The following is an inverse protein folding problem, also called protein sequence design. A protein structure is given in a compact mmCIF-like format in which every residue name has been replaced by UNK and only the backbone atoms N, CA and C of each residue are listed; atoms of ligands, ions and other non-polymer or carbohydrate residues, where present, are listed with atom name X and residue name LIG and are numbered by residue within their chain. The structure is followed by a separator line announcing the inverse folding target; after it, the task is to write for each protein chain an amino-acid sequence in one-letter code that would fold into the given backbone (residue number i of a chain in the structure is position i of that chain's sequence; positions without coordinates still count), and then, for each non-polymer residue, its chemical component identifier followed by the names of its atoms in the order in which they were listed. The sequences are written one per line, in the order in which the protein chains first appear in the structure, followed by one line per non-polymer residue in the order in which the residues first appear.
data_IF_260528240940
#
_entry.id   IF_260528240940
#
_cell.length_a   1.000
_cell.length_b   1.000
_cell.length_c   1.000
_cell.angle_alpha   90.00
_cell.angle_beta   90.00
_cell.angle_gamma   90.00
#
_symmetry.space_group_name_H-M   'P 1'
#
loop_
_entity.id
_entity.type
_entity.pdbx_description
1 polymer ?
#
# COMPACT_ATOMS: atom_id res chain seq x y z
N UNK A 1 -20.05 1.25 -1.17
CA UNK A 1 -19.68 -0.08 -1.44
C UNK A 1 -18.21 -0.56 -0.60
N UNK A 2 -17.92 -1.63 -0.69
CA UNK A 2 -16.82 -2.45 -0.03
C UNK A 2 -15.75 -2.28 -0.74
N UNK A 3 -14.41 -1.99 -0.71
CA UNK A 3 -13.18 -2.23 -1.39
C UNK A 3 -12.68 -3.64 -0.72
N UNK A 4 -12.61 -4.52 -1.98
CA UNK A 4 -12.13 -5.93 -2.24
C UNK A 4 -10.67 -6.14 -2.33
N UNK A 5 -9.39 -6.84 -1.55
CA UNK A 5 -8.09 -6.63 -1.56
C UNK A 5 -7.51 -8.04 -1.10
N UNK A 6 -7.07 -8.65 -2.26
CA UNK A 6 -6.94 -10.10 -2.00
C UNK A 6 -4.75 -10.02 -1.48
N UNK A 7 -4.62 -10.54 -0.80
CA UNK A 7 -3.37 -10.83 0.26
C UNK A 7 -2.96 -12.35 -0.46
N UNK A 8 -1.53 -12.31 -0.92
CA UNK A 8 -0.59 -13.52 -1.25
C UNK A 8 0.17 -13.59 -0.17
N UNK A 9 1.04 -14.72 0.04
CA UNK A 9 2.43 -15.24 0.14
C UNK A 9 3.02 -15.38 -1.06
N UNK A 10 4.37 -14.59 -1.12
CA UNK A 10 5.70 -14.64 -1.62
C UNK A 10 6.69 -14.48 -1.51
N UNK A 11 6.80 -15.45 0.21
CA UNK A 11 8.21 -15.96 0.60
C UNK A 11 8.05 -17.33 0.86
N UNK A 12 9.75 -17.92 0.98
CA UNK A 12 9.75 -19.20 1.18
C UNK A 12 9.25 -20.09 2.70
N UNK A 13 8.40 -21.20 2.35
CA UNK A 13 7.90 -22.37 1.09
C UNK A 13 7.09 -21.69 0.02
N UNK A 14 6.77 -20.28 0.31
CA UNK A 14 5.16 -19.96 -0.27
C UNK A 14 5.76 -19.34 -1.74
N UNK A 15 4.88 -19.32 -2.85
CA UNK A 15 4.90 -18.50 -4.13
C UNK A 15 3.38 -17.98 -4.64
N UNK A 16 3.16 -16.50 -4.41
CA UNK A 16 1.85 -16.78 -4.87
C UNK A 16 0.90 -17.38 -4.74
N UNK A 17 1.26 -17.78 -2.88
CA UNK A 17 0.13 -18.50 -2.23
C UNK A 17 -0.94 -17.42 -1.25
N UNK A 18 -2.26 -17.69 -2.51
CA UNK A 18 -3.79 -16.85 -1.51
C UNK A 18 -3.92 -17.37 -0.32
N UNK A 19 -3.40 -16.07 0.88
CA UNK A 19 -3.58 -16.06 1.99
C UNK A 19 -5.36 -15.83 2.58
N UNK A 20 -5.47 -14.79 1.84
CA UNK A 20 -7.23 -14.36 2.50
C UNK A 20 -7.51 -12.92 1.55
N UNK A 21 -8.37 -12.35 1.99
CA UNK A 21 -8.82 -10.92 1.94
C UNK A 21 -9.52 -9.71 2.88
N UNK A 22 -8.43 -8.89 2.03
CA UNK A 22 -9.11 -7.32 3.40
C UNK A 22 -9.91 -7.50 2.64
N UNK A 23 -10.96 -6.38 3.50
CA UNK A 23 -12.34 -6.13 3.00
C UNK A 23 -12.45 -4.33 3.74
N UNK A 24 -12.47 -3.57 2.74
CA UNK A 24 -12.75 -2.09 3.32
C UNK A 24 -13.53 -1.33 3.55
N UNK A 25 -14.85 -1.18 4.32
CA UNK A 25 -15.43 -0.48 4.17
C UNK A 25 -15.50 1.36 4.41
N UNK A 26 -16.01 2.27 4.13
CA UNK A 26 -16.14 3.10 4.35
C UNK A 26 -17.40 3.90 4.83
N UNK A 27 -16.81 4.34 6.15
CA UNK A 27 -18.30 5.23 6.78
C UNK A 27 -17.84 6.41 7.50
N UNK A 28 -18.43 7.58 7.33
CA UNK A 28 -18.34 8.69 7.46
C UNK A 28 -16.72 9.55 7.30
N UNK A 29 -16.43 9.08 6.25
CA UNK A 29 -15.36 9.07 5.75
C UNK A 29 -14.14 8.68 7.23
N UNK A 30 -14.24 7.41 7.46
CA UNK A 30 -13.17 6.52 8.36
C UNK A 30 -13.34 5.26 7.54
N UNK A 31 -12.25 4.74 7.27
CA UNK A 31 -11.94 3.31 6.79
C UNK A 31 -12.26 2.37 7.56
N UNK A 32 -13.01 1.38 7.97
CA UNK A 32 -13.37 0.16 8.81
C UNK A 32 -12.98 -1.11 7.41
N UNK A 33 -11.65 -1.63 8.63
CA UNK A 33 -11.20 -3.11 7.80
C UNK A 33 -11.75 -4.49 8.83
N UNK A 34 -11.48 -5.44 7.75
CA UNK A 34 -11.94 -6.89 8.03
C UNK A 34 -11.14 -7.83 7.12
N UNK A 35 -10.57 -8.82 7.70
CA UNK A 35 -9.80 -10.22 6.87
C UNK A 35 -10.36 -11.07 7.20
N UNK A 36 -10.69 -11.91 6.27
CA UNK A 36 -10.55 -13.53 6.14
C UNK A 36 -9.53 -14.18 5.46
N UNK A 37 -9.29 -15.47 6.22
CA UNK A 37 -8.39 -16.24 5.68
C UNK A 37 -8.98 -17.12 4.45
N UNK A 38 -8.34 -17.40 3.68
CA UNK A 38 -8.58 -18.50 2.69
C UNK A 38 -8.66 -19.80 3.12
N UNK A 39 -9.79 -20.85 2.53
CA UNK A 39 -9.61 -21.82 3.39
C UNK A 39 -8.74 -22.80 2.92
N UNK A 40 -8.54 -22.67 2.04
CA UNK A 40 -7.12 -23.52 1.73
C UNK A 40 -5.70 -23.61 2.67
N UNK A 41 -5.72 -21.93 3.37
CA UNK A 41 -4.43 -21.40 3.98
C UNK A 41 -5.06 -22.31 5.28
N UNK A 42 -6.02 -21.82 5.52
CA UNK A 42 -6.28 -22.92 7.27
C UNK A 42 -5.90 -24.11 6.78
N UNK A 43 -7.05 -24.89 5.98
CA UNK A 43 -6.93 -26.42 5.92
C UNK A 43 -5.40 -26.95 5.90
N UNK A 44 -4.24 -26.16 5.27
CA UNK A 44 -2.85 -26.51 5.30
C UNK A 44 -2.46 -26.12 6.37
N UNK A 45 -2.91 -25.92 7.41
CA UNK A 45 -2.44 -25.38 8.76
C UNK A 45 -1.23 -24.14 8.31
N UNK A 46 -1.02 -23.37 7.81
CA UNK A 46 -0.05 -22.27 7.46
C UNK A 46 -0.07 -21.59 8.28
N UNK A 47 0.85 -20.41 8.55
CA UNK A 47 1.35 -19.93 9.79
C UNK A 47 0.64 -18.82 9.99
N UNK A 48 0.23 -18.24 11.16
CA UNK A 48 -0.65 -16.95 11.63
C UNK A 48 -0.22 -15.88 11.21
N UNK A 49 -0.86 -14.66 10.01
CA UNK A 49 -0.06 -13.51 9.51
C UNK A 49 0.15 -12.30 10.83
N UNK A 50 -0.56 -12.20 11.53
CA UNK A 50 -0.83 -11.11 12.91
C UNK A 50 -1.25 -11.62 13.55
N UNK A 51 -0.18 -11.37 15.58
CA UNK A 51 -1.49 -11.67 16.59
C UNK A 51 -2.64 -11.28 16.19
N UNK A 52 -3.09 -10.34 15.82
CA UNK A 52 -4.74 -10.04 16.17
C UNK A 52 -5.15 -10.42 14.65
N UNK A 53 -5.08 -11.83 14.26
CA UNK A 53 -5.30 -12.47 13.30
C UNK A 53 -5.31 -14.04 13.05
N UNK A 54 -6.17 -14.46 14.35
CA UNK A 54 -6.25 -15.54 14.59
C UNK A 54 -6.67 -16.55 12.98
N UNK A 55 -6.26 -18.02 13.36
CA UNK A 55 -6.46 -18.88 12.37
C UNK A 55 -7.76 -19.92 12.55
N UNK A 56 -8.80 -18.65 12.09
CA UNK A 56 -10.60 -19.72 12.06
C UNK A 56 -10.76 -18.89 10.90
N UNK A 57 -12.05 -20.22 10.43
CA UNK A 57 -12.73 -19.28 9.55
C UNK A 57 -13.71 -18.31 9.59
N UNK A 58 -13.70 -17.11 8.74
CA UNK A 58 -14.67 -16.29 8.86
C UNK A 58 -13.95 -14.72 8.94
N UNK A 59 -15.21 -13.59 8.87
CA UNK A 59 -13.88 -12.29 8.67
C UNK A 59 -13.80 -12.07 10.33
N UNK A 60 -12.67 -11.71 10.35
CA UNK A 60 -12.02 -11.15 11.58
C UNK A 60 -12.08 -9.11 11.54
N UNK A 61 -12.21 -8.77 12.65
CA UNK A 61 -12.31 -6.87 12.72
C UNK A 61 -11.36 -6.79 13.61
N UNK A 62 -10.89 -5.32 12.82
CA UNK A 62 -9.99 -4.68 13.83
C UNK A 62 -10.30 -3.99 14.76
N UNK A 63 -9.67 -4.21 16.15
CA UNK A 63 -9.70 -3.31 17.21
C UNK A 63 -10.04 -1.78 17.03
N UNK A 64 -10.88 -1.31 17.47
CA UNK A 64 -10.94 -0.12 17.77
C UNK A 64 -9.96 1.36 17.60
N UNK A 65 -9.03 0.73 18.25
CA UNK A 65 -7.08 1.39 18.81
C UNK A 65 -6.67 1.20 17.18
N UNK A 66 -7.16 0.42 16.32
CA UNK A 66 -6.45 0.30 15.18
C UNK A 66 -6.75 0.89 14.13
N UNK A 67 -5.79 1.34 12.80
CA UNK A 67 -6.44 1.86 11.96
C UNK A 67 -6.45 0.79 10.66
N UNK A 68 -5.56 -0.14 10.92
CA UNK A 68 -5.28 -1.30 9.93
C UNK A 68 -4.48 -2.32 10.49
N UNK A 69 -4.40 -3.79 10.19
CA UNK A 69 -4.25 -4.53 10.80
C UNK A 69 -2.27 -4.31 10.29
N UNK A 70 -1.47 -4.94 12.15
CA UNK A 70 -0.66 -4.63 12.42
C UNK A 70 0.89 -5.29 10.87
N UNK A 71 0.63 -6.23 10.65
CA UNK A 71 1.20 -7.08 8.94
C UNK A 71 1.32 -6.46 7.95
N UNK A 72 -0.55 -5.26 8.00
CA UNK A 72 -0.62 -4.75 6.29
C UNK A 72 0.21 -3.03 7.06
N UNK A 73 -0.14 -2.49 7.73
CA UNK A 73 0.58 -1.02 8.39
C UNK A 73 2.16 -1.52 7.39
N UNK A 74 2.74 -2.26 8.11
CA UNK A 74 4.66 -3.32 7.83
C UNK A 74 4.09 -3.06 5.92
N UNK A 75 3.56 -3.22 5.72
CA UNK A 75 3.59 -3.17 3.63
C UNK A 75 3.22 -1.72 3.47
N UNK A 76 2.62 -1.23 4.28
CA UNK A 76 2.75 0.43 3.88
C UNK A 76 3.60 1.20 3.51
N UNK A 77 3.52 2.25 2.91
CA UNK A 77 4.99 3.40 2.72
C UNK A 77 5.07 4.10 3.78
N UNK A 78 6.40 4.22 4.22
CA UNK A 78 6.91 5.33 5.50
C UNK A 78 6.61 6.34 5.36
N UNK A 79 6.53 7.19 6.48
CA UNK A 79 6.32 8.86 6.49
C UNK A 79 6.94 9.33 5.03
N UNK A 80 7.56 8.85 4.76
CA UNK A 80 8.24 9.74 3.18
C UNK A 80 7.26 9.38 2.21
N UNK A 81 7.04 8.10 2.31
CA UNK A 81 6.61 7.65 0.98
C UNK A 81 5.11 7.97 0.89
N UNK A 82 4.54 8.08 2.20
CA UNK A 82 3.31 9.01 2.28
C UNK A 82 3.12 10.39 1.65
N UNK A 83 4.20 10.90 1.97
CA UNK A 83 4.53 12.61 1.62
C UNK A 83 4.36 12.29 0.03
N UNK A 84 5.06 11.54 -0.64
CA UNK A 84 5.39 11.25 -2.14
C UNK A 84 3.96 11.19 -2.57
N UNK A 85 3.34 10.51 -1.94
CA UNK A 85 2.13 10.05 -2.37
C UNK A 85 0.79 10.99 -2.37
N UNK A 86 0.82 11.53 -0.97
CA UNK A 86 0.22 13.05 -0.63
C UNK A 86 0.42 13.97 -1.78
N UNK A 87 1.33 14.12 -2.33
CA UNK A 87 1.67 15.54 -3.08
C UNK A 87 1.81 14.85 -4.66
N UNK A 88 2.10 13.57 -4.99
CA UNK A 88 1.74 13.68 -6.66
C UNK A 88 -0.52 13.26 -6.57
N UNK A 89 -0.79 13.10 -5.70
CA UNK A 89 -2.39 13.50 -5.66
C UNK A 89 -2.64 14.60 -5.66
N UNK A 90 -2.16 15.83 -5.22
CA UNK A 90 -1.95 17.28 -5.33
C UNK A 90 -1.76 17.46 -6.71
N UNK A 91 -0.94 16.95 -7.72
CA UNK A 91 -0.08 17.44 -8.64
C UNK A 91 -1.18 16.75 -9.93
N UNK A 92 -1.77 15.56 -9.53
CA UNK A 92 -2.92 14.70 -10.22
C UNK A 92 -4.46 16.00 -10.38
N UNK A 93 -4.96 15.98 -8.90
CA UNK A 93 -5.84 16.77 -8.94
C UNK A 93 -5.51 18.52 -9.54
N UNK A 94 -4.66 19.02 -9.51
CA UNK A 94 -4.33 20.39 -10.04
C UNK A 94 -4.09 20.31 -11.65
N UNK A 95 -3.76 19.05 -12.28
CA UNK A 95 -3.75 18.81 -13.84
C UNK A 95 -5.37 18.41 -14.11
N UNK A 96 -6.41 17.71 -13.33
CA UNK A 96 -7.76 17.77 -13.51
C UNK A 96 -8.28 18.83 -13.28
N UNK A 97 -7.81 19.78 -12.36
CA UNK A 97 -8.83 20.74 -12.04
C UNK A 97 -9.47 20.66 -10.76
N UNK A 98 -9.32 19.29 -10.33
CA UNK A 98 -10.22 19.17 -9.04
C UNK A 98 -9.41 19.45 -7.52
N UNK A 99 -10.19 18.98 -6.59
CA UNK A 99 -9.65 19.46 -5.25
C UNK A 99 -8.94 17.96 -5.02
N UNK A 100 -7.66 18.02 -4.51
CA UNK A 100 -7.00 16.78 -3.88
C UNK A 100 -7.81 16.03 -3.04
N UNK A 101 -7.93 14.73 -3.10
CA UNK A 101 -8.52 14.02 -2.01
C UNK A 101 -7.31 13.43 -1.23
N UNK A 102 -7.71 13.72 0.16
CA UNK A 102 -7.49 12.78 1.40
C UNK A 102 -7.00 11.61 1.03
N UNK A 103 -5.54 10.87 1.17
CA UNK A 103 -5.43 9.47 0.78
C UNK A 103 -6.18 9.04 2.11
N UNK A 104 -6.48 7.81 1.97
CA UNK A 104 -6.78 6.90 3.24
C UNK A 104 -5.34 5.69 3.14
N UNK A 105 -5.54 4.64 4.40
CA UNK A 105 -4.92 3.50 4.66
C UNK A 105 -4.63 2.77 3.71
N UNK A 106 -5.57 2.17 2.86
CA UNK A 106 -5.85 1.41 1.93
C UNK A 106 -5.41 2.09 0.36
N UNK A 107 -5.45 3.54 0.43
CA UNK A 107 -4.75 4.23 -0.78
C UNK A 107 -3.42 3.85 -1.00
N UNK A 108 -2.30 4.14 0.38
CA UNK A 108 -1.55 3.79 0.97
C UNK A 108 -1.11 2.65 0.29
N UNK A 109 -1.44 1.93 1.19
CA UNK A 109 -1.39 0.01 0.78
C UNK A 109 -1.47 -0.12 -0.53
N UNK A 110 -2.18 0.38 -1.47
CA UNK A 110 -2.02 -0.04 -2.76
C UNK A 110 -1.09 0.64 -3.37
N UNK A 111 -0.61 1.65 -3.21
CA UNK A 111 0.27 2.82 -3.71
C UNK A 111 1.59 2.17 -3.86
N UNK A 112 1.75 1.62 -2.96
CA UNK A 112 3.37 0.75 -3.12
C UNK A 112 3.69 -0.19 -4.09
N UNK A 113 4.97 0.16 -4.81
CA UNK A 113 5.33 -0.73 -6.34
C UNK A 113 5.69 -2.41 -5.88
N UNK A 114 5.11 -3.43 -6.32
CA UNK A 114 4.72 -4.29 -5.85
C UNK A 114 6.11 -5.27 -5.94
N UNK A 115 6.69 -4.91 -6.85
CA UNK A 115 8.20 -5.33 -6.72
C UNK A 115 9.60 -5.10 -5.66
N UNK A 116 8.92 -3.65 -5.25
CA UNK A 116 9.85 -3.31 -4.23
C UNK A 116 9.20 -3.17 -2.86
N UNK A 117 8.37 -3.76 -2.80
CA UNK A 117 7.28 -4.10 -1.20
C UNK A 117 8.53 -4.78 0.05
N UNK A 118 8.62 -4.35 0.96
CA UNK A 118 9.22 -5.14 2.17
C UNK A 118 8.20 -6.06 2.21
N UNK A 119 8.90 -7.12 3.17
CA UNK A 119 8.09 -8.56 3.42
C UNK A 119 7.20 -9.17 1.94
N UNK A 120 7.29 -10.22 2.06
CA UNK A 120 6.55 -11.46 1.24
C UNK A 120 5.00 -11.06 1.04
N UNK A 121 4.67 -10.51 1.29
CA UNK A 121 3.05 -9.98 1.33
C UNK A 121 2.61 -9.30 0.09
N UNK A 122 1.81 -10.01 -1.09
CA UNK A 122 1.63 -9.10 -2.27
C UNK A 122 -0.23 -8.82 -2.44
N UNK A 123 -0.24 -7.87 -3.25
CA UNK A 123 -1.71 -7.30 -2.93
C UNK A 123 -2.59 -7.12 -4.36
N UNK A 124 -3.96 -7.79 -4.72
CA UNK A 124 -4.65 -7.88 -5.79
C UNK A 124 -5.96 -7.00 -5.17
N UNK A 125 -6.16 -6.42 -6.49
CA UNK A 125 -7.66 -5.56 -5.97
C UNK A 125 -8.77 -6.63 -7.19
N UNK A 126 -8.22 -7.82 -8.22
CA UNK A 126 -8.87 -8.72 -9.02
C UNK A 126 -7.85 -9.97 -8.72
N UNK A 127 -8.79 -10.92 -8.54
CA UNK A 127 -7.58 -12.41 -8.29
C UNK A 127 -7.32 -12.54 -9.73
N UNK A 128 -7.89 -12.08 -10.70
CA UNK A 128 -7.48 -12.46 -12.30
C UNK A 128 -6.51 -11.32 -12.72
N UNK A 129 -6.62 -10.20 -11.91
CA UNK A 129 -5.20 -8.77 -12.31
C UNK A 129 -4.33 -9.42 -11.93
N UNK A 130 -3.01 -8.23 -12.68
CA UNK A 130 -1.79 -8.20 -11.84
C UNK A 130 -1.90 -7.71 -10.41
N UNK A 131 -0.72 -7.75 -9.94
CA UNK A 131 -0.21 -7.69 -8.84
C UNK A 131 -0.21 -5.85 -8.35
N UNK A 132 -0.55 -5.41 -7.28
CA UNK A 132 -1.22 -4.36 -7.54
C UNK A 132 0.09 -2.97 -7.81
N UNK A 133 0.00 -1.92 -8.17
CA UNK A 133 1.29 -0.96 -8.77
C UNK A 133 1.60 -1.42 -10.06
N UNK A 134 0.93 -1.23 -11.48
CA UNK A 134 1.25 -1.34 -12.26
C UNK A 134 2.06 -0.76 -13.11
N UNK A 135 1.60 0.84 -12.42
CA UNK A 135 2.21 1.89 -13.09
C UNK A 135 3.74 2.40 -12.30
N UNK A 136 4.68 1.49 -13.21
CA UNK A 136 6.10 2.20 -12.57
C UNK A 136 6.60 3.14 -12.62
N UNK A 137 5.75 4.26 -13.45
CA UNK A 137 5.93 5.34 -13.28
C UNK A 137 5.54 6.08 -12.34
N UNK A 138 4.55 5.83 -11.53
CA UNK A 138 3.79 6.38 -10.66
C UNK A 138 3.94 5.72 -9.35
N UNK A 139 4.76 4.42 -9.01
CA UNK A 139 4.71 3.71 -7.85
C UNK A 139 5.93 4.40 -7.15
N UNK A 140 5.49 3.87 -5.65
CA UNK A 140 6.12 4.78 -4.58
C UNK A 140 7.28 3.91 -4.20
N UNK A 141 8.78 3.92 -4.49
CA UNK A 141 9.23 3.20 -3.97
C UNK A 141 9.40 3.12 -2.39
N UNK A 142 10.04 1.44 -1.78
CA UNK A 142 9.79 1.42 -0.20
C UNK A 142 10.79 2.33 0.53
N UNK A 143 11.93 2.11 -0.22
CA UNK A 143 13.16 2.97 0.22
C UNK A 143 13.96 3.83 -1.03
N UNK A 144 14.39 4.81 -0.68
CA UNK A 144 15.09 5.29 -1.43
C UNK A 144 16.65 5.74 -0.32
N UNK A 145 17.66 5.95 -1.24
CA UNK A 145 18.87 6.00 -0.75
C UNK A 145 19.16 7.06 0.17
N UNK A 146 19.61 6.93 1.57
CA UNK A 146 19.47 8.51 2.73
C UNK A 146 19.72 9.80 1.81
N UNK A 147 20.69 9.65 0.65
CA UNK A 147 21.20 10.57 -0.27
C UNK A 147 20.64 11.05 -1.25
N UNK A 148 19.48 10.49 -1.66
CA UNK A 148 18.43 10.85 -2.89
C UNK A 148 17.54 10.99 -1.84
N UNK A 149 17.03 10.76 -0.38
CA UNK A 149 16.28 11.11 0.34
C UNK A 149 16.62 12.91 0.87
N UNK A 150 18.22 12.91 1.39
CA UNK A 150 18.70 14.21 1.60
C UNK A 150 18.36 15.17 1.33
N UNK A 151 18.79 14.86 -0.92
CA UNK A 151 18.55 15.93 -1.70
C UNK A 151 17.04 16.19 -2.12
N UNK A 152 16.55 15.21 -1.99
CA UNK A 152 14.65 15.52 -2.76
C UNK A 152 14.43 16.17 -1.01
N UNK A 153 14.80 16.13 0.43
CA UNK A 153 14.11 16.98 0.98
C UNK A 153 14.86 18.62 1.48
N UNK A 154 16.15 18.27 0.64
CA UNK A 154 16.22 20.16 0.55
C UNK A 154 15.55 20.64 -0.68
N UNK A 155 15.48 19.98 -1.84
CA UNK A 155 14.43 20.62 -2.89
C UNK A 155 13.14 20.85 -2.71
N UNK A 156 12.44 19.89 -1.48
CA UNK A 156 11.13 19.82 -1.03
C UNK A 156 11.31 21.09 -0.24
N UNK A 157 12.16 21.84 0.73
CA UNK A 157 11.48 22.99 1.47
C UNK A 157 12.45 23.85 0.96
N UNK A 158 13.18 23.96 -0.38
CA UNK A 158 13.89 25.21 -0.93
C UNK A 158 12.17 25.87 -2.35
N UNK A 159 11.32 25.02 -2.93
CA UNK A 159 10.92 25.27 -3.86
C UNK A 159 8.90 25.67 -3.57
N UNK A 160 8.72 26.41 -4.04
CA UNK A 160 7.30 26.74 -3.95
C UNK A 160 6.89 26.80 -5.45
N UNK A 161 7.78 26.34 -6.23
CA UNK A 161 7.43 26.91 -7.94
C UNK A 161 7.55 25.58 -8.58
N UNK A 162 6.99 24.89 -9.04
CA UNK A 162 6.67 23.91 -10.74
C UNK A 162 7.62 23.35 -10.84
N UNK A 163 8.97 23.66 -10.58
CA UNK A 163 10.49 22.73 -11.39
C UNK A 163 10.51 21.25 -11.05
N UNK A 164 9.51 20.70 -9.62
CA UNK A 164 9.83 19.52 -9.33
C UNK A 164 9.45 18.57 -9.93
N UNK A 165 8.50 18.10 -10.90
CA UNK A 165 8.06 17.66 -11.69
C UNK A 165 8.88 16.51 -12.27
N UNK A 166 10.23 17.10 -12.71
CA UNK A 166 11.11 15.93 -13.42
C UNK A 166 11.65 15.38 -12.24
N UNK A 167 11.75 16.18 -10.92
CA UNK A 167 12.45 15.59 -10.08
C UNK A 167 11.53 14.12 -9.15
N UNK A 168 10.57 14.38 -9.18
CA UNK A 168 9.30 13.57 -8.84
C UNK A 168 9.28 12.59 -9.47
N UNK A 169 9.94 12.17 -10.83
CA UNK A 169 9.29 11.45 -11.54
C UNK A 169 10.64 10.82 -11.69
N UNK A 170 11.63 11.58 -11.50
CA UNK A 170 13.00 10.65 -10.88
C UNK A 170 13.12 9.74 -9.97
N UNK A 171 12.92 10.27 -8.98
CA UNK A 171 12.34 9.35 -7.78
C UNK A 171 11.45 8.60 -7.53
N UNK A 172 10.35 8.22 -8.53
CA UNK A 172 9.83 7.25 -8.70
C UNK A 172 9.57 6.43 -9.79
N UNK A 173 10.51 6.60 -10.79
CA UNK A 173 11.20 5.87 -11.51
C UNK A 173 11.89 4.60 -11.07
N UNK A 174 11.55 3.12 -10.35
CA UNK A 174 12.78 1.93 -10.28
C UNK A 174 13.88 2.51 -11.32
N UNK A 175 14.90 3.01 -10.84
CA UNK A 175 16.37 2.51 -11.21
C UNK A 175 16.62 2.64 -12.58
N UNK A 176 17.26 3.21 -13.12
CA UNK A 176 18.02 3.58 -14.63
C UNK A 176 19.18 2.72 -13.90
#
# INVERSE_FOLDING_TARGET
KEKVIYVFADFPPFHNELIGTIYVSQMRGKEFYSFEYQQSWLENGYMMLDPDLHLYKGRQYINDDKNIFGVFADSCPDRWGRRLMNRREELRAKAAGEKPRKLSESDYLLGVYDEARMGGLRFKTDLDGDFLSFDKEYATPPWTSLRELEQASIAFEGDDTGSNEKWLRQLLTPGS
#
